data_IF_705521118310
#
_entry.id   IF_705521118310
#
_cell.length_a   1.000
_cell.length_b   1.000
_cell.length_c   1.000
_cell.angle_alpha   90.00
_cell.angle_beta   90.00
_cell.angle_gamma   90.00
#
_symmetry.space_group_name_H-M   'P 1'
#
loop_
_entity.id
_entity.type
_entity.pdbx_description
1 polymer ?
#
# COMPACT_ATOMS: atom_id res chain seq x y z
N UNK A 1 6.36 21.95 1.85
CA UNK A 1 7.56 22.37 0.84
C UNK A 1 8.47 21.17 0.90
N UNK A 2 8.82 20.22 0.77
CA UNK A 2 9.86 19.48 0.04
C UNK A 2 10.22 18.56 -0.95
N UNK A 3 11.04 19.42 -1.79
CA UNK A 3 10.89 19.22 -3.07
C UNK A 3 12.15 17.92 -3.15
N UNK A 4 11.29 16.41 -3.05
CA UNK A 4 12.18 15.49 -3.73
C UNK A 4 12.84 15.69 -5.10
N UNK A 5 13.90 16.44 -4.98
CA UNK A 5 14.43 16.50 -6.39
C UNK A 5 15.74 15.95 -6.18
N UNK A 6 15.39 14.22 -6.47
CA UNK A 6 16.42 13.66 -7.22
C UNK A 6 16.85 13.94 -8.43
N UNK A 7 18.23 14.54 -8.28
CA UNK A 7 19.04 14.93 -9.16
C UNK A 7 20.18 13.52 -8.77
N UNK A 8 19.53 12.93 -10.53
CA UNK A 8 20.70 12.02 -11.00
C UNK A 8 22.24 13.04 -11.82
N UNK A 9 23.32 12.87 -10.65
CA UNK A 9 24.41 13.17 -11.00
C UNK A 9 24.92 12.04 -11.84
N UNK A 10 25.00 12.10 -13.44
CA UNK A 10 25.70 11.24 -14.16
C UNK A 10 27.01 11.90 -14.34
N UNK A 11 27.96 10.97 -13.64
CA UNK A 11 29.54 11.15 -13.90
C UNK A 11 29.86 10.91 -15.12
N UNK A 12 30.40 12.18 -16.14
CA UNK A 12 30.54 11.71 -17.38
C UNK A 12 32.18 10.70 -17.28
N UNK A 13 32.11 9.26 -17.81
CA UNK A 13 33.12 8.88 -18.42
C UNK A 13 33.25 8.91 -19.61
N UNK A 14 33.98 9.62 -20.36
CA UNK A 14 34.31 10.03 -21.79
C UNK A 14 35.22 8.49 -21.75
N UNK A 15 34.93 7.30 -22.40
CA UNK A 15 35.14 6.28 -23.24
C UNK A 15 34.90 6.67 -24.57
N UNK A 16 35.99 6.85 -25.49
CA UNK A 16 36.08 6.90 -26.71
C UNK A 16 36.23 5.00 -27.23
N UNK A 17 35.36 4.90 -27.25
CA UNK A 17 34.92 3.13 -28.12
C UNK A 17 35.33 3.22 -29.41
N UNK A 18 36.53 2.83 -29.86
CA UNK A 18 36.65 3.12 -31.27
C UNK A 18 36.77 1.86 -31.82
N UNK A 19 36.23 1.57 -33.04
CA UNK A 19 36.40 0.39 -33.81
C UNK A 19 35.60 -0.58 -33.28
N UNK A 20 34.38 -1.00 -32.99
CA UNK A 20 33.51 -2.54 -32.83
C UNK A 20 33.67 -3.33 -34.65
N UNK A 21 34.72 -3.53 -34.98
CA UNK A 21 34.79 -3.96 -36.29
C UNK A 21 35.35 -4.89 -36.37
N UNK A 22 36.11 -5.89 -35.14
CA UNK A 22 36.98 -6.87 -35.08
C UNK A 22 35.98 -7.93 -33.82
N UNK A 23 34.86 -7.98 -34.04
CA UNK A 23 34.73 -9.49 -33.83
C UNK A 23 33.53 -9.49 -33.50
N UNK A 24 33.43 -9.94 -34.97
CA UNK A 24 31.46 -10.33 -35.54
C UNK A 24 31.62 -12.15 -35.27
N UNK A 25 31.39 -12.71 -34.67
CA UNK A 25 31.20 -14.02 -34.22
C UNK A 25 29.49 -13.21 -34.14
N UNK A 26 29.17 -13.76 -35.62
CA UNK A 26 27.45 -13.02 -36.07
C UNK A 26 26.53 -13.22 -35.49
N UNK A 27 26.14 -12.99 -34.28
CA UNK A 27 24.85 -12.84 -33.41
C UNK A 27 23.31 -13.11 -33.75
N UNK A 28 23.34 -13.13 -34.63
CA UNK A 28 22.07 -13.48 -35.67
C UNK A 28 22.20 -12.73 -37.49
N UNK A 29 21.59 -13.56 -38.49
CA UNK A 29 21.77 -13.46 -39.88
C UNK A 29 21.45 -11.66 -40.07
N UNK A 30 20.81 -11.04 -39.27
CA UNK A 30 20.21 -9.85 -39.67
C UNK A 30 20.97 -8.95 -38.94
N UNK A 31 21.90 -9.45 -38.12
CA UNK A 31 23.14 -8.17 -37.23
C UNK A 31 23.40 -6.76 -37.86
N UNK A 32 23.75 -7.35 -38.99
CA UNK A 32 23.95 -6.21 -40.02
C UNK A 32 23.27 -5.15 -40.30
N UNK A 33 22.24 -5.48 -40.82
CA UNK A 33 20.91 -4.80 -41.20
C UNK A 33 19.80 -3.92 -40.16
N UNK A 34 20.37 -4.76 -38.90
CA UNK A 34 19.80 -3.97 -37.35
C UNK A 34 20.70 -2.41 -36.74
N UNK A 35 22.06 -3.38 -37.29
CA UNK A 35 23.45 -2.05 -36.97
C UNK A 35 22.76 -1.15 -37.80
N UNK A 36 22.62 -1.30 -39.44
CA UNK A 36 22.81 -0.14 -39.95
C UNK A 36 21.70 0.87 -39.63
N UNK A 37 20.22 0.38 -39.73
CA UNK A 37 19.05 0.54 -39.19
C UNK A 37 19.27 1.61 -37.63
N UNK A 38 20.03 0.78 -36.90
CA UNK A 38 19.99 1.30 -35.31
C UNK A 38 21.10 2.89 -35.50
N UNK A 39 21.91 2.93 -36.45
CA UNK A 39 23.30 3.81 -36.83
C UNK A 39 22.21 4.68 -37.13
N UNK A 40 21.20 4.82 -38.44
CA UNK A 40 20.10 5.81 -38.71
C UNK A 40 19.65 6.38 -37.77
N UNK A 41 19.24 5.55 -37.32
CA UNK A 41 17.92 6.09 -36.01
C UNK A 41 19.01 6.91 -35.12
N UNK A 42 20.23 6.95 -34.77
CA UNK A 42 21.05 7.26 -33.39
C UNK A 42 21.51 8.83 -34.18
N UNK A 43 21.27 8.81 -35.67
CA UNK A 43 22.30 9.84 -36.22
C UNK A 43 21.39 11.01 -36.63
N UNK A 44 19.43 10.52 -36.53
CA UNK A 44 18.50 11.18 -36.77
C UNK A 44 18.60 12.47 -35.90
N UNK A 45 18.62 14.03 -36.14
CA UNK A 45 18.23 14.89 -36.01
C UNK A 45 16.84 15.41 -35.36
N UNK A 46 16.30 15.21 -36.75
CA UNK A 46 14.63 15.21 -36.38
C UNK A 46 13.80 14.11 -35.64
N UNK A 47 13.51 14.73 -34.65
CA UNK A 47 12.69 14.16 -33.68
C UNK A 47 11.69 13.06 -33.89
N UNK A 48 10.92 13.51 -34.99
CA UNK A 48 9.73 12.91 -35.60
C UNK A 48 10.95 11.45 -36.52
N UNK A 49 11.89 11.71 -37.08
CA UNK A 49 12.49 10.86 -38.23
C UNK A 49 12.81 9.83 -37.17
N UNK A 50 13.47 10.21 -36.22
CA UNK A 50 13.81 9.35 -35.21
C UNK A 50 13.47 8.42 -34.92
N UNK A 51 11.96 8.99 -33.87
CA UNK A 51 11.20 8.06 -33.76
C UNK A 51 10.64 6.76 -34.94
N UNK A 52 10.50 7.19 -36.16
CA UNK A 52 10.07 6.73 -37.22
C UNK A 52 10.74 5.46 -37.53
N UNK A 53 12.14 5.71 -37.57
CA UNK A 53 13.42 4.32 -37.70
C UNK A 53 13.12 4.12 -36.35
N UNK A 54 12.77 4.23 -35.38
CA UNK A 54 13.30 3.62 -34.47
C UNK A 54 11.87 2.27 -33.99
N UNK A 55 10.82 3.05 -34.84
CA UNK A 55 9.74 1.92 -34.34
C UNK A 55 9.80 1.34 -35.83
N UNK A 56 10.31 1.75 -36.61
CA UNK A 56 10.49 0.11 -38.23
C UNK A 56 11.84 -0.72 -37.63
N UNK A 57 12.55 -0.09 -36.93
CA UNK A 57 13.03 -1.59 -36.15
C UNK A 57 12.58 -2.44 -35.23
N UNK A 58 12.29 -1.96 -34.39
CA UNK A 58 11.41 -2.90 -33.45
C UNK A 58 10.18 -3.74 -34.14
N UNK A 59 9.39 -3.10 -35.08
CA UNK A 59 8.35 -3.62 -36.33
C UNK A 59 8.87 -5.04 -37.19
N UNK A 60 10.02 -4.57 -37.53
CA UNK A 60 10.93 -5.71 -38.63
C UNK A 60 11.98 -6.64 -37.80
N UNK A 61 12.49 -6.35 -36.81
CA UNK A 61 13.13 -6.71 -36.27
C UNK A 61 12.30 -7.63 -34.87
N UNK A 62 11.72 -8.59 -34.73
CA UNK A 62 10.92 -9.21 -33.14
C UNK A 62 11.82 -9.06 -31.98
N UNK A 63 13.21 -9.43 -32.26
CA UNK A 63 14.15 -9.34 -31.40
C UNK A 63 15.72 -9.11 -31.80
N UNK A 64 16.07 -8.23 -31.12
CA UNK A 64 17.65 -8.18 -30.95
C UNK A 64 18.68 -7.56 -29.99
N UNK A 65 19.89 -8.11 -30.37
CA UNK A 65 20.76 -7.75 -29.18
C UNK A 65 20.92 -6.21 -28.99
N UNK A 66 20.26 -5.58 -29.68
CA UNK A 66 20.27 -4.17 -29.85
C UNK A 66 19.40 -3.54 -28.72
N UNK A 67 18.65 -4.21 -28.76
CA UNK A 67 17.16 -4.13 -27.92
C UNK A 67 17.36 -2.54 -26.93
N UNK A 68 18.19 -3.21 -26.31
CA UNK A 68 19.02 -2.24 -24.75
C UNK A 68 19.22 -0.64 -25.17
N UNK A 69 20.17 -0.53 -26.69
CA UNK A 69 19.78 0.44 -27.40
C UNK A 69 18.67 1.53 -27.86
N UNK A 70 18.15 0.22 -28.50
CA UNK A 70 17.13 0.88 -29.40
C UNK A 70 15.79 1.33 -28.07
N UNK A 71 15.78 0.60 -27.06
CA UNK A 71 15.11 0.82 -26.03
C UNK A 71 15.48 2.46 -25.33
N UNK A 72 16.33 2.77 -25.10
CA UNK A 72 17.00 3.79 -24.59
C UNK A 72 16.87 5.09 -25.38
N UNK A 73 16.89 4.59 -26.71
CA UNK A 73 16.53 5.91 -27.78
C UNK A 73 15.26 6.26 -27.88
N UNK A 74 14.18 5.06 -27.02
CA UNK A 74 12.87 5.12 -27.96
C UNK A 74 12.44 6.34 -26.00
N UNK A 75 13.36 5.43 -25.09
CA UNK A 75 13.09 6.21 -23.78
C UNK A 75 13.04 7.85 -23.58
N UNK A 76 14.03 8.31 -24.81
CA UNK A 76 13.69 9.72 -24.87
C UNK A 76 12.46 10.59 -25.22
N UNK A 77 11.70 9.54 -25.66
CA UNK A 77 10.62 10.40 -26.19
C UNK A 77 9.41 10.81 -24.80
N UNK A 78 9.34 9.48 -23.63
CA UNK A 78 8.48 9.81 -22.86
C UNK A 78 8.82 10.94 -21.94
N UNK A 79 9.85 11.73 -21.89
CA UNK A 79 10.68 13.12 -21.24
C UNK A 79 9.76 13.94 -21.40
N UNK A 80 9.59 14.66 -22.62
CA UNK A 80 8.60 15.52 -22.84
C UNK A 80 7.39 15.87 -22.32
N UNK A 81 6.29 14.45 -22.45
CA UNK A 81 5.09 14.66 -22.19
C UNK A 81 5.16 14.41 -20.92
N UNK A 82 6.06 13.94 -20.15
CA UNK A 82 6.00 13.65 -18.38
C UNK A 82 6.40 14.88 -17.68
N UNK A 83 7.49 15.97 -18.43
CA UNK A 83 7.54 17.18 -17.54
C UNK A 83 6.43 17.94 -18.15
N UNK A 84 5.58 17.84 -19.27
CA UNK A 84 4.00 18.67 -19.30
C UNK A 84 3.13 18.33 -18.63
N UNK A 85 2.64 16.70 -17.59
CA UNK A 85 1.65 16.27 -17.53
C UNK A 85 0.76 15.74 -18.44
N UNK A 86 1.13 15.55 -19.42
CA UNK A 86 0.61 15.02 -20.43
C UNK A 86 0.28 13.35 -20.65
N UNK A 87 0.08 13.07 -19.13
CA UNK A 87 0.06 11.11 -19.29
C UNK A 87 -1.11 10.68 -20.15
N UNK A 88 -2.12 10.63 -21.17
CA UNK A 88 -2.41 10.16 -21.82
C UNK A 88 -1.62 9.81 -23.34
N UNK A 89 -0.88 11.07 -23.70
CA UNK A 89 0.34 11.12 -24.61
C UNK A 89 1.03 10.28 -24.28
N UNK A 90 2.08 10.02 -22.88
CA UNK A 90 2.74 9.34 -22.40
C UNK A 90 2.68 7.56 -22.25
N UNK A 91 1.00 7.57 -21.88
CA UNK A 91 0.51 6.23 -22.18
C UNK A 91 1.21 5.32 -23.44
N UNK A 92 0.02 6.74 -24.29
CA UNK A 92 -0.27 6.16 -25.67
C UNK A 92 1.50 5.81 -26.45
N UNK A 93 2.51 6.75 -26.15
CA UNK A 93 3.58 5.94 -26.80
C UNK A 93 4.54 5.08 -25.59
N UNK A 94 4.26 4.94 -24.88
CA UNK A 94 4.66 3.72 -23.68
C UNK A 94 4.16 2.06 -24.55
N UNK A 95 2.62 2.11 -24.47
CA UNK A 95 2.06 1.01 -25.12
C UNK A 95 2.53 1.10 -26.46
N UNK A 96 2.72 1.91 -27.32
CA UNK A 96 2.98 2.00 -28.85
C UNK A 96 4.07 0.84 -29.20
N UNK A 97 4.88 1.19 -28.02
CA UNK A 97 6.43 0.65 -28.08
C UNK A 97 6.42 -0.82 -27.19
N UNK A 98 5.53 -1.37 -26.08
CA UNK A 98 5.29 -2.25 -25.52
C UNK A 98 4.67 -3.28 -26.94
N UNK A 99 4.01 -2.87 -27.50
CA UNK A 99 3.24 -3.74 -28.43
C UNK A 99 4.66 -4.55 -29.27
N UNK A 100 5.64 -3.86 -29.32
CA UNK A 100 6.62 -4.38 -30.08
C UNK A 100 7.72 -4.99 -29.09
N UNK A 101 8.39 -4.60 -27.79
CA UNK A 101 8.84 -4.72 -27.27
C UNK A 101 8.09 -4.86 -25.67
N UNK A 102 7.33 -6.15 -25.56
CA UNK A 102 6.45 -6.53 -24.15
C UNK A 102 7.17 -6.76 -22.96
N UNK A 103 8.66 -6.63 -23.25
CA UNK A 103 9.41 -6.80 -21.71
C UNK A 103 10.36 -5.54 -21.69
N UNK A 104 10.25 -4.71 -22.45
CA UNK A 104 10.78 -3.11 -22.28
C UNK A 104 10.52 -2.03 -21.30
N UNK A 105 11.54 -2.82 -20.08
CA UNK A 105 11.27 -2.00 -19.04
C UNK A 105 10.92 -0.40 -18.46
N UNK A 106 11.56 0.39 -20.16
CA UNK A 106 11.27 2.15 -19.77
C UNK A 106 9.66 2.06 -20.08
N UNK A 107 9.53 1.24 -21.52
CA UNK A 107 8.25 1.61 -21.79
C UNK A 107 7.26 1.09 -20.94
N UNK A 108 7.43 -0.11 -19.87
CA UNK A 108 6.37 -0.14 -18.54
C UNK A 108 6.55 1.06 -17.50
N UNK A 109 7.84 1.29 -17.37
CA UNK A 109 7.53 2.41 -16.49
C UNK A 109 6.97 3.36 -16.75
N UNK A 110 6.98 4.05 -17.66
CA UNK A 110 6.24 4.91 -18.41
C UNK A 110 4.66 5.16 -18.61
N UNK A 111 4.72 3.68 -18.99
CA UNK A 111 3.12 3.63 -18.56
C UNK A 111 2.49 3.14 -17.35
N UNK A 112 3.21 2.46 -16.58
CA UNK A 112 3.09 2.84 -15.17
C UNK A 112 2.77 3.87 -14.23
N UNK A 113 3.76 4.86 -14.58
CA UNK A 113 3.83 6.24 -14.26
C UNK A 113 2.28 7.18 -14.82
N UNK A 114 2.30 6.71 -15.82
CA UNK A 114 0.98 7.63 -16.97
C UNK A 114 -0.35 7.52 -16.25
N UNK A 115 -0.28 5.87 -16.29
CA UNK A 115 -1.62 5.26 -15.82
C UNK A 115 -1.69 5.47 -14.31
N UNK A 116 -0.83 5.75 -13.24
CA UNK A 116 -0.56 6.46 -12.06
C UNK A 116 -1.61 7.69 -11.94
N UNK A 117 -0.62 8.95 -12.76
CA UNK A 117 -1.20 9.70 -13.02
C UNK A 117 -2.60 9.85 -13.56
N UNK A 118 -3.21 9.54 -14.76
CA UNK A 118 -4.44 9.09 -15.08
C UNK A 118 -5.65 8.45 -14.15
N UNK A 119 -4.96 7.94 -12.74
CA UNK A 119 -6.06 7.25 -12.05
C UNK A 119 -6.80 6.36 -12.35
N UNK A 120 -5.90 5.27 -13.28
CA UNK A 120 -6.87 3.97 -14.30
C UNK A 120 -6.33 2.68 -13.62
N UNK A 121 -6.70 2.29 -12.33
CA UNK A 121 -6.48 1.12 -11.72
C UNK A 121 -6.54 -0.31 -12.43
N UNK A 122 -6.90 -0.57 -13.20
CA UNK A 122 -7.02 -1.61 -14.01
C UNK A 122 -5.67 -2.13 -14.64
N UNK A 123 -5.33 -0.97 -15.42
CA UNK A 123 -4.05 -0.10 -16.97
C UNK A 123 -2.82 -0.35 -15.28
N UNK A 124 -2.42 0.66 -14.30
CA UNK A 124 -1.70 0.41 -13.01
C UNK A 124 -1.38 -0.74 -13.05
N UNK A 125 -2.71 -1.51 -12.46
CA UNK A 125 -2.14 -3.15 -12.09
C UNK A 125 -1.81 -4.15 -13.28
N UNK A 126 -2.11 -3.76 -14.49
CA UNK A 126 -1.54 -4.34 -15.37
C UNK A 126 -0.14 -4.13 -15.95
N UNK A 127 0.37 -2.84 -16.04
CA UNK A 127 1.74 -2.44 -16.20
C UNK A 127 2.52 -2.54 -15.08
N UNK A 128 2.02 -2.15 -13.68
CA UNK A 128 2.77 -2.29 -12.80
C UNK A 128 3.47 -3.68 -12.45
N UNK A 129 2.61 -4.78 -12.25
CA UNK A 129 2.61 -6.07 -12.26
C UNK A 129 3.74 -6.65 -12.80
N UNK A 130 3.89 -6.24 -14.17
CA UNK A 130 4.73 -6.55 -15.18
C UNK A 130 6.18 -5.85 -14.61
N UNK A 131 5.79 -4.65 -14.64
CA UNK A 131 6.81 -3.73 -13.90
C UNK A 131 7.98 -4.64 -12.91
N UNK A 132 7.26 -4.89 -12.20
CA UNK A 132 7.18 -5.22 -10.74
C UNK A 132 8.65 -6.56 -10.81
N UNK A 133 7.61 -7.48 -11.87
CA UNK A 133 8.14 -8.93 -11.59
C UNK A 133 9.43 -8.49 -12.65
N UNK A 134 9.76 -7.78 -13.59
CA UNK A 134 11.14 -7.44 -13.77
C UNK A 134 11.92 -6.91 -12.94
N UNK A 135 11.05 -5.85 -12.41
CA UNK A 135 12.71 -4.58 -11.43
C UNK A 135 11.28 -4.34 -10.43
N UNK A 136 11.77 -5.39 -9.31
CA UNK A 136 10.89 -5.26 -8.17
C UNK A 136 11.33 -4.17 -7.37
N UNK A 137 10.56 -3.13 -6.93
CA UNK A 137 10.62 -1.87 -5.88
C UNK A 137 9.58 -1.45 -5.02
N UNK A 138 9.73 -0.84 -3.81
CA UNK A 138 8.91 -0.78 -3.37
C UNK A 138 7.75 0.16 -3.31
N UNK A 139 8.28 0.88 -4.22
CA UNK A 139 7.60 2.44 -4.58
C UNK A 139 6.30 1.83 -5.66
N UNK A 140 6.29 0.89 -7.16
CA UNK A 140 5.34 -0.08 -7.84
C UNK A 140 4.98 -0.86 -7.29
N UNK A 141 5.55 -1.58 -5.96
CA UNK A 141 4.52 -2.55 -5.21
C UNK A 141 3.51 -1.50 -4.49
N UNK A 142 3.63 -0.54 -4.09
CA UNK A 142 2.82 0.51 -2.94
C UNK A 142 1.44 0.77 -4.26
N UNK A 143 2.12 1.37 -4.91
CA UNK A 143 1.00 2.05 -6.08
C UNK A 143 -0.24 0.70 -6.36
N UNK A 144 0.78 -0.44 -6.86
CA UNK A 144 0.06 -1.64 -7.57
C UNK A 144 -1.12 -1.64 -6.08
N UNK A 145 -0.78 -1.66 -5.10
CA UNK A 145 -1.70 -2.47 -3.72
C UNK A 145 -2.86 -0.99 -3.64
N UNK A 146 -2.26 -0.14 -3.81
CA UNK A 146 -3.14 1.10 -4.06
C UNK A 146 -4.44 1.27 -5.09
N UNK A 147 -3.95 0.71 -6.07
CA UNK A 147 -4.77 0.04 -7.52
C UNK A 147 -5.90 -0.55 -7.00
N UNK A 148 -5.50 -2.06 -6.15
CA UNK A 148 -6.35 -2.69 -5.83
C UNK A 148 -7.21 -2.27 -4.79
N UNK A 149 -6.95 -1.42 -3.92
CA UNK A 149 -7.73 -0.97 -3.02
C UNK A 149 -9.15 -0.31 -3.39
N UNK A 150 -7.98 0.95 -4.32
CA UNK A 150 -9.73 1.48 -5.79
C UNK A 150 -10.76 0.89 -5.77
N UNK A 151 -10.04 -0.40 -6.45
CA UNK A 151 -11.01 -1.32 -7.13
C UNK A 151 -11.80 -2.45 -6.11
N UNK A 152 -11.53 -2.41 -4.44
CA UNK A 152 -12.31 -2.81 -3.23
C UNK A 152 -11.41 -4.53 -3.80
N UNK A 153 -10.57 -4.52 -4.01
CA UNK A 153 -10.38 -6.27 -4.32
C UNK A 153 -9.38 -6.43 -3.09
N UNK A 154 -10.08 -6.56 -1.89
CA UNK A 154 -9.19 -6.81 -0.64
C UNK A 154 -7.76 -8.35 -0.92
N UNK A 155 -8.56 -8.99 -1.44
CA UNK A 155 -6.95 -10.43 -1.52
C UNK A 155 -5.92 -9.58 -2.09
N UNK A 156 -6.61 -9.08 -3.21
CA UNK A 156 -4.72 -8.48 -3.97
C UNK A 156 -4.05 -7.34 -3.14
N UNK A 157 -5.10 -6.34 -3.04
CA UNK A 157 -4.59 -5.25 -2.08
C UNK A 157 -3.97 -5.78 -0.90
N UNK A 158 -4.24 -7.22 0.01
CA UNK A 158 -3.23 -7.30 1.01
C UNK A 158 -1.61 -8.22 0.59
N UNK A 159 -1.71 -8.93 -0.63
CA UNK A 159 -0.87 -9.79 -1.34
C UNK A 159 0.16 -8.66 -1.97
N UNK A 160 -0.50 -7.32 -2.17
CA UNK A 160 0.74 -6.54 -2.78
C UNK A 160 1.30 -5.74 -1.48
N UNK A 161 -0.04 -5.02 -0.64
CA UNK A 161 0.61 -4.23 0.85
C UNK A 161 1.96 -5.32 1.24
N UNK A 162 1.80 -6.64 1.23
CA UNK A 162 2.89 -7.81 2.10
C UNK A 162 3.88 -7.67 0.87
N UNK A 163 4.23 -7.44 -0.18
CA UNK A 163 5.28 -6.94 -1.39
C UNK A 163 5.83 -5.88 -0.98
N UNK A 164 5.16 -4.71 -0.78
CA UNK A 164 5.26 -3.34 -0.21
C UNK A 164 6.26 -3.19 0.78
N UNK A 165 5.61 -3.99 1.81
CA UNK A 165 6.40 -4.33 3.50
C UNK A 165 7.85 -4.96 3.18
N UNK A 166 8.19 -5.65 2.44
CA UNK A 166 9.87 -6.43 1.41
C UNK A 166 10.86 -5.35 1.60
N UNK A 167 9.99 -4.03 0.74
CA UNK A 167 11.04 -2.74 0.74
C UNK A 167 10.77 -2.12 0.80
N UNK A 168 9.94 -1.64 2.19
CA UNK A 168 9.24 -0.67 2.90
C UNK A 168 8.70 -1.56 4.01
N UNK A 169 9.52 -2.50 5.06
CA UNK A 169 8.68 -2.53 6.33
C UNK A 169 8.18 -1.87 7.17
N UNK A 170 8.61 -0.15 7.79
CA UNK A 170 7.95 0.47 8.21
C UNK A 170 6.65 1.00 7.80
N UNK A 171 6.51 0.77 6.92
CA UNK A 171 4.97 1.32 6.07
C UNK A 171 4.04 1.07 7.04
N UNK A 172 3.50 1.95 7.87
CA UNK A 172 2.33 1.89 8.60
C UNK A 172 1.14 1.97 7.94
N UNK A 173 1.07 2.32 7.17
CA UNK A 173 -0.52 1.92 5.92
C UNK A 173 -0.24 0.53 5.09
N UNK A 174 0.61 0.28 5.03
CA UNK A 174 0.48 -1.55 4.83
C UNK A 174 0.73 -1.97 6.15
N UNK A 175 1.00 -1.71 7.00
CA UNK A 175 1.07 -2.83 8.10
C UNK A 175 -0.57 -2.89 8.40
N UNK A 176 -0.83 -1.96 8.42
CA UNK A 176 -2.49 -1.42 8.42
C UNK A 176 -3.43 -2.64 8.17
N UNK A 177 -2.98 -2.66 6.58
CA UNK A 177 -3.91 -3.54 5.40
C UNK A 177 -3.42 -4.50 5.85
N UNK A 178 -2.70 -5.18 6.20
CA UNK A 178 -2.17 -6.65 6.51
C UNK A 178 -2.90 -6.55 8.11
N UNK A 179 -2.84 -5.79 8.71
CA UNK A 179 -3.54 -6.50 10.42
C UNK A 179 -5.12 -6.96 9.75
N UNK A 180 -5.37 -5.95 9.10
CA UNK A 180 -7.19 -6.11 8.33
C UNK A 180 -7.08 -7.64 7.58
N UNK A 181 -6.46 -7.11 6.76
CA UNK A 181 -6.15 -9.25 6.08
C UNK A 181 -5.96 -10.22 7.14
N UNK A 182 -5.22 -9.74 7.97
CA UNK A 182 -5.21 -11.10 8.89
C UNK A 182 -6.63 -11.41 9.93
N UNK A 183 -7.18 -10.29 10.71
CA UNK A 183 -8.23 -10.49 10.96
C UNK A 183 -9.21 -11.41 10.10
N UNK A 184 -9.19 -10.67 8.82
CA UNK A 184 -10.28 -11.74 7.97
C UNK A 184 -10.34 -13.09 7.32
N UNK A 185 -8.96 -13.92 7.74
CA UNK A 185 -8.65 -15.36 8.19
C UNK A 185 -8.00 -15.61 9.41
N UNK A 186 -8.78 -14.76 10.28
CA UNK A 186 -8.60 -15.21 12.09
C UNK A 186 -7.29 -15.69 12.57
N UNK A 187 -6.18 -14.42 11.76
CA UNK A 187 -5.03 -15.09 11.90
C UNK A 187 -4.53 -13.90 12.96
N UNK A 188 -4.88 -14.10 14.41
CA UNK A 188 -4.83 -13.33 15.23
C UNK A 188 -3.18 -12.89 15.77
N UNK A 189 -2.45 -13.97 15.45
CA UNK A 189 -0.83 -14.06 15.53
C UNK A 189 -0.21 -13.29 14.73
N UNK A 190 -1.04 -13.19 13.53
CA UNK A 190 -0.22 -12.52 12.28
C UNK A 190 -0.16 -10.64 12.18
N UNK A 191 -1.60 -10.74 12.98
CA UNK A 191 -2.11 -9.72 13.54
C UNK A 191 -1.17 -8.73 14.19
N UNK A 192 -1.08 -9.67 15.09
CA UNK A 192 -0.09 -8.79 16.25
C UNK A 192 1.33 -8.79 15.79
N UNK A 193 1.83 -9.41 15.12
CA UNK A 193 2.98 -9.39 14.64
C UNK A 193 3.26 -8.10 13.66
N UNK A 194 2.29 -7.77 12.60
CA UNK A 194 1.83 -6.56 12.22
C UNK A 194 1.74 -5.43 12.86
N UNK A 195 0.99 -5.49 13.98
CA UNK A 195 0.60 -4.07 14.60
C UNK A 195 2.19 -3.79 15.62
N UNK A 196 2.98 -4.84 16.17
CA UNK A 196 3.95 -4.37 16.84
C UNK A 196 4.73 -3.96 15.51
N UNK A 197 5.02 -4.23 14.47
CA UNK A 197 5.94 -3.40 13.35
C UNK A 197 5.20 -1.75 13.19
N UNK A 198 4.35 -1.61 13.39
CA UNK A 198 3.17 -0.96 13.23
C UNK A 198 3.81 0.69 14.54
N UNK A 199 3.60 0.15 16.18
CA UNK A 199 3.78 0.69 17.42
C UNK A 199 5.05 1.15 16.45
N UNK A 200 6.21 0.12 16.28
CA UNK A 200 7.74 0.56 16.27
C UNK A 200 7.93 1.46 15.25
N UNK A 201 7.00 1.40 14.01
CA UNK A 201 7.69 2.38 13.05
C UNK A 201 6.71 4.11 13.30
N UNK A 202 5.69 3.77 13.92
CA UNK A 202 5.48 5.18 14.85
C UNK A 202 6.01 6.20 15.56
N UNK A 203 6.90 5.46 16.22
CA UNK A 203 8.04 5.69 17.38
C UNK A 203 9.29 6.83 16.30
N UNK A 204 9.77 6.26 15.52
CA UNK A 204 10.07 7.20 14.66
C UNK A 204 9.91 8.13 13.62
N UNK A 205 8.43 7.71 13.18
CA UNK A 205 7.86 9.09 12.67
C UNK A 205 7.64 10.31 13.18
N UNK A 206 8.01 10.93 11.93
CA UNK A 206 7.97 12.52 11.97
C UNK A 206 6.46 12.78 11.72
N UNK A 207 5.91 14.31 11.66
CA UNK A 207 4.75 14.35 10.77
C UNK A 207 5.50 14.06 9.64
N UNK A 208 4.11 13.76 8.95
CA UNK A 208 4.48 13.63 6.97
C UNK A 208 4.30 15.32 6.13
N UNK A 209 4.84 15.55 5.30
CA UNK A 209 5.02 16.82 4.60
C UNK A 209 3.25 17.06 4.37
N UNK A 210 2.78 18.44 4.52
CA UNK A 210 1.84 18.86 4.38
C UNK A 210 0.21 18.18 5.58
N UNK A 211 0.52 17.40 6.55
CA UNK A 211 -0.20 17.31 7.55
C UNK A 211 -0.27 18.03 8.66
N UNK A 212 -0.89 19.15 9.46
CA UNK A 212 -0.48 19.43 11.00
C UNK A 212 -0.13 18.89 11.95
N UNK A 213 0.67 18.93 12.87
CA UNK A 213 0.85 18.36 14.12
C UNK A 213 -0.24 17.44 14.96
N UNK A 214 -1.25 18.16 14.87
CA UNK A 214 -2.51 18.01 15.85
C UNK A 214 -3.22 16.80 14.71
N UNK A 215 -3.36 16.92 13.53
CA UNK A 215 -4.15 15.63 12.72
C UNK A 215 -3.35 14.76 12.50
N UNK A 216 -1.88 15.01 12.55
CA UNK A 216 -1.08 13.85 12.49
C UNK A 216 -1.34 12.89 13.64
N UNK A 217 -0.87 13.82 15.01
CA UNK A 217 -1.52 13.24 16.13
C UNK A 217 -2.61 12.17 16.48
N UNK A 218 -3.85 12.88 15.85
CA UNK A 218 -4.81 12.03 15.73
C UNK A 218 -4.93 11.11 15.11
N UNK A 219 -4.39 10.97 13.75
CA UNK A 219 -4.70 9.41 12.86
C UNK A 219 -3.36 8.63 13.74
N UNK A 220 -1.90 9.06 13.63
CA UNK A 220 -1.39 7.96 14.74
C UNK A 220 -1.82 7.25 15.88
N UNK A 221 -2.77 8.17 16.19
CA UNK A 221 -3.28 7.94 17.83
C UNK A 221 -4.51 6.63 17.53
N UNK A 222 -5.01 6.87 16.10
CA UNK A 222 -5.92 6.22 15.63
C UNK A 222 -5.21 4.56 15.41
N UNK A 223 -4.52 4.81 14.74
CA UNK A 223 -3.20 3.04 14.48
C UNK A 223 -2.84 3.14 15.33
N UNK A 224 -2.36 3.47 16.64
CA UNK A 224 -2.02 3.10 17.45
C UNK A 224 -3.05 2.19 18.04
N UNK A 225 -4.03 2.85 18.56
CA UNK A 225 -5.73 2.33 18.66
C UNK A 225 -5.52 0.54 18.08
N UNK A 226 -5.80 1.08 16.98
CA UNK A 226 -5.92 -0.35 16.07
C UNK A 226 -4.75 -1.15 16.30
N UNK A 227 -3.61 -0.56 16.59
CA UNK A 227 -2.76 -2.03 16.73
C UNK A 227 -2.59 -2.08 18.11
N UNK A 228 -3.12 -1.93 18.81
CA UNK A 228 -3.20 -2.39 20.57
C UNK A 228 -4.20 -3.20 20.57
N UNK A 229 -5.62 -2.56 19.90
CA UNK A 229 -6.14 -3.95 19.36
C UNK A 229 -5.70 -4.93 18.84
N UNK A 230 -5.33 -5.03 18.21
CA UNK A 230 -4.92 -6.50 17.51
C UNK A 230 -3.42 -7.12 18.60
N UNK A 231 -3.08 -6.65 19.37
CA UNK A 231 -2.45 -7.25 20.13
C UNK A 231 -2.89 -7.61 21.52
N UNK A 232 -4.02 -7.08 22.07
CA UNK A 232 -4.82 -7.42 22.71
C UNK A 232 -5.84 -8.79 22.25
N UNK A 233 -6.23 -8.53 21.28
CA UNK A 233 -7.08 -9.74 21.01
C UNK A 233 -6.18 -11.07 20.55
N UNK A 234 -4.87 -11.44 20.62
CA UNK A 234 -3.88 -11.92 20.67
C UNK A 234 -3.37 -12.84 21.87
N UNK A 235 -3.57 -11.77 23.03
CA UNK A 235 -3.17 -12.01 23.99
C UNK A 235 -4.44 -12.60 24.73
N UNK A 236 -5.30 -12.06 24.65
CA UNK A 236 -6.82 -12.77 24.42
C UNK A 236 -6.88 -14.44 24.81
N UNK A 237 -6.94 -14.55 23.39
CA UNK A 237 -6.95 -15.92 22.82
C UNK A 237 -5.59 -16.90 23.20
N UNK A 238 -4.18 -16.41 23.33
CA UNK A 238 -3.49 -16.91 24.45
C UNK A 238 -3.47 -16.88 26.28
N UNK A 239 -4.64 -15.99 26.77
CA UNK A 239 -5.09 -16.16 28.09
C UNK A 239 -4.42 -15.53 28.79
N UNK A 240 -3.44 -14.73 28.03
CA UNK A 240 -2.86 -13.63 29.19
C UNK A 240 -3.66 -12.39 29.06
N UNK A 241 -4.57 -12.58 30.38
CA UNK A 241 -5.79 -11.70 30.61
C UNK A 241 -5.12 -9.90 30.81
N UNK A 242 -3.98 -9.89 31.76
CA UNK A 242 -3.45 -8.61 32.07
C UNK A 242 -3.25 -8.12 30.90
N UNK A 243 -2.10 -8.87 30.28
CA UNK A 243 -1.68 -7.91 29.16
C UNK A 243 -2.62 -7.61 28.13
N UNK A 244 -3.57 -8.43 27.63
CA UNK A 244 -4.59 -8.12 26.85
C UNK A 244 -5.67 -7.23 27.41
N UNK A 245 -5.90 -7.06 28.83
CA UNK A 245 -6.52 -5.64 29.29
C UNK A 245 -5.70 -4.64 28.86
N UNK A 246 -4.59 -4.95 29.70
CA UNK A 246 -3.90 -3.47 29.28
C UNK A 246 -3.67 -2.81 27.73
N UNK A 247 -3.72 -3.95 26.50
CA UNK A 247 -4.03 -3.30 25.51
C UNK A 247 -4.85 -2.95 24.67
N UNK A 248 -6.46 -3.53 25.60
CA UNK A 248 -7.31 -2.83 24.90
C UNK A 248 -8.36 -1.48 25.88
N UNK A 249 -7.42 -1.96 27.07
CA UNK A 249 -7.58 -0.05 27.72
C UNK A 249 -6.47 1.08 26.96
N UNK A 250 -5.28 0.41 26.55
CA UNK A 250 -4.71 1.41 25.59
C UNK A 250 -5.45 1.57 24.25
N UNK A 251 -6.20 1.11 23.79
CA UNK A 251 -6.65 1.10 22.55
C UNK A 251 -7.62 2.16 22.49
N UNK A 252 -8.61 1.67 23.74
CA UNK A 252 -9.85 3.11 24.03
C UNK A 252 -9.61 4.12 24.68
N UNK A 253 -8.74 3.88 25.22
CA UNK A 253 -8.06 5.16 25.37
C UNK A 253 -7.60 6.28 24.46
N UNK A 254 -6.93 5.77 23.58
CA UNK A 254 -6.85 6.34 22.00
C UNK A 254 -7.60 6.74 21.31
N UNK A 255 -8.41 5.66 20.93
CA UNK A 255 -9.35 5.55 20.40
C UNK A 255 -10.78 5.42 21.09
N UNK A 256 -11.18 6.11 22.19
CA UNK A 256 -12.86 6.05 22.69
C UNK A 256 -13.91 5.53 21.80
N UNK A 257 -14.25 5.50 20.58
CA UNK A 257 -14.69 5.08 19.97
C UNK A 257 -14.62 3.51 19.58
N UNK A 258 -14.11 2.54 19.92
CA UNK A 258 -13.38 1.47 19.68
C UNK A 258 -14.20 0.52 20.38
N UNK A 259 -15.35 0.07 19.25
CA UNK A 259 -16.76 -0.64 19.52
C UNK A 259 -16.02 -1.76 20.15
N UNK A 260 -15.15 -2.72 19.45
CA UNK A 260 -14.28 -4.25 19.86
C UNK A 260 -13.23 -3.96 20.95
N UNK A 261 -12.66 -2.95 21.46
CA UNK A 261 -11.99 -2.42 22.77
C UNK A 261 -12.70 -2.82 24.04
N UNK A 262 -13.84 -1.77 23.78
CA UNK A 262 -14.76 -1.98 24.91
C UNK A 262 -15.69 -3.15 25.07
N UNK A 263 -15.95 -3.84 23.85
CA UNK A 263 -16.66 -5.21 23.89
C UNK A 263 -15.98 -6.27 24.84
N UNK A 264 -14.54 -6.20 24.20
CA UNK A 264 -12.91 -7.05 24.86
C UNK A 264 -13.28 -6.97 26.55
N UNK A 265 -13.22 -5.73 26.74
CA UNK A 265 -12.76 -5.37 28.24
C UNK A 265 -14.13 -5.70 29.03
N UNK A 266 -15.14 -5.55 28.29
CA UNK A 266 -16.38 -5.87 28.96
C UNK A 266 -16.18 -7.60 29.73
N UNK A 267 -15.86 -8.48 28.84
CA UNK A 267 -15.40 -9.73 29.33
C UNK A 267 -14.23 -9.98 29.96
N UNK A 268 -13.32 -9.23 30.06
CA UNK A 268 -12.32 -8.84 30.70
C UNK A 268 -12.70 -8.58 32.53
N UNK A 269 -13.64 -7.83 32.30
CA UNK A 269 -13.99 -7.42 33.68
C UNK A 269 -14.95 -8.44 34.40
N UNK A 270 -15.36 -9.29 33.40
CA UNK A 270 -16.68 -9.82 34.10
C UNK A 270 -16.06 -11.59 34.73
N UNK A 271 -14.52 -11.62 33.64
CA UNK A 271 -13.64 -12.94 34.42
C UNK A 271 -13.10 -12.51 36.00
N UNK A 272 -12.91 -11.22 35.79
CA UNK A 272 -12.44 -10.57 36.44
C UNK A 272 -13.15 -10.43 37.83
N UNK A 273 -14.49 -10.57 37.99
CA UNK A 273 -15.54 -10.31 39.06
C UNK A 273 -15.79 -9.39 39.12
N UNK A 274 -15.28 -7.96 38.03
CA UNK A 274 -15.84 -6.39 38.20
C UNK A 274 -17.36 -6.25 37.60
N UNK A 275 -18.01 -6.64 37.75
CA UNK A 275 -19.35 -6.64 37.45
C UNK A 275 -19.86 -5.41 36.87
N UNK A 276 -19.83 -4.42 37.40
CA UNK A 276 -20.01 -3.19 37.48
C UNK A 276 -19.28 -2.61 35.87
N UNK A 277 -18.03 -2.96 36.42
CA UNK A 277 -17.18 -2.52 35.24
C UNK A 277 -17.67 -3.28 33.64
N UNK A 278 -17.49 -4.53 33.75
CA UNK A 278 -17.96 -4.98 32.63
C UNK A 278 -19.41 -4.78 32.09
N UNK A 279 -20.54 -4.47 33.04
CA UNK A 279 -21.63 -3.67 32.37
C UNK A 279 -21.31 -2.45 31.37
N UNK A 280 -20.50 -1.53 32.17
CA UNK A 280 -20.09 -0.30 31.50
C UNK A 280 -19.31 -0.34 30.28
N UNK A 281 -18.70 -1.35 30.13
CA UNK A 281 -18.04 -1.66 29.13
C UNK A 281 -18.88 -1.66 27.95
N UNK A 282 -19.70 -3.13 28.23
CA UNK A 282 -20.63 -3.93 27.05
C UNK A 282 -21.88 -2.67 26.89
N UNK A 283 -22.07 -1.72 27.53
CA UNK A 283 -22.59 -0.44 27.24
C UNK A 283 -21.91 0.04 26.31
N UNK A 284 -20.95 0.69 26.67
CA UNK A 284 -19.77 1.45 25.77
C UNK A 284 -19.75 1.32 24.12
N UNK A 285 -19.62 -0.24 24.07
CA UNK A 285 -19.45 -1.01 23.06
C UNK A 285 -21.19 -0.87 22.37
N UNK A 286 -21.88 -1.30 22.86
CA UNK A 286 -23.14 -1.09 22.32
C UNK A 286 -23.52 0.43 22.21
N UNK A 287 -23.46 1.03 22.41
CA UNK A 287 -24.27 2.70 21.57
C UNK A 287 -23.24 2.88 20.83
N UNK A 288 -21.80 2.54 20.66
CA UNK A 288 -20.75 2.73 19.29
C UNK A 288 -21.42 2.51 17.85
N UNK A 289 -22.56 1.27 17.95
CA UNK A 289 -23.10 0.78 16.60
C UNK A 289 -22.47 0.00 15.81
N UNK A 290 -20.77 -0.44 16.34
CA UNK A 290 -19.86 -1.32 15.60
C UNK A 290 -20.45 -2.00 15.25
N UNK A 291 -19.57 -3.19 14.78
CA UNK A 291 -20.06 -4.68 14.54
C UNK A 291 -20.42 -5.40 15.27
N UNK A 292 -19.61 -5.02 16.90
CA UNK A 292 -20.07 -5.34 18.30
C UNK A 292 -20.96 -5.25 18.92
N UNK A 293 -21.49 -4.26 18.51
CA UNK A 293 -22.57 -3.79 19.08
C UNK A 293 -23.72 -4.39 19.08
N UNK A 294 -24.72 -4.95 18.59
CA UNK A 294 -25.50 -6.30 18.58
C UNK A 294 -25.02 -7.58 20.30
N UNK A 295 -23.78 -8.14 19.57
CA UNK A 295 -23.39 -9.20 20.53
C UNK A 295 -23.24 -8.27 22.22
N UNK A 296 -22.93 -7.16 22.32
CA UNK A 296 -22.57 -6.41 23.34
C UNK A 296 -23.71 -6.33 24.14
N UNK A 297 -24.76 -5.95 23.34
CA UNK A 297 -26.18 -5.31 23.64
C UNK A 297 -26.70 -6.64 24.29
N UNK A 298 -26.59 -7.99 23.75
CA UNK A 298 -26.85 -9.10 24.09
C UNK A 298 -25.88 -9.55 25.77
N UNK A 299 -25.12 -9.23 25.94
CA UNK A 299 -24.64 -9.78 26.65
C UNK A 299 -24.28 -8.94 28.09
N UNK A 300 -24.57 -7.29 28.14
CA UNK A 300 -25.32 -6.70 28.76
C UNK A 300 -26.20 -7.02 29.41
N UNK A 301 -27.29 -7.76 28.94
CA UNK A 301 -28.63 -7.95 29.38
C UNK A 301 -28.68 -9.36 29.69
N UNK A 302 -28.17 -10.50 29.40
CA UNK A 302 -27.81 -11.33 29.92
C UNK A 302 -26.58 -11.13 31.49
N UNK A 303 -25.56 -10.20 31.61
CA UNK A 303 -25.14 -10.23 32.91
C UNK A 303 -25.70 -9.24 33.38
N UNK A 304 -26.76 -8.42 33.31
CA UNK A 304 -27.34 -7.38 34.34
C UNK A 304 -28.68 -7.81 34.54
N UNK A 305 -28.87 -9.04 33.94
CA UNK A 305 -30.05 -9.83 34.63
C UNK A 305 -29.37 -11.20 35.02
N UNK A 306 -28.74 -11.61 34.78
CA UNK A 306 -28.22 -12.51 35.94
C UNK A 306 -27.45 -11.65 37.46
N UNK A 307 -26.96 -10.82 37.06
CA UNK A 307 -26.87 -9.53 38.47
C UNK A 307 -27.78 -9.38 39.23
N UNK A 308 -28.87 -8.84 39.08
CA UNK A 308 -29.74 -8.39 39.47
C UNK A 308 -31.39 -8.14 39.27
N UNK A 309 -31.46 -9.75 38.57
CA UNK A 309 -32.77 -10.42 38.20
C UNK A 309 -33.93 -9.41 37.58
N UNK A 310 -33.08 -8.62 36.84
CA UNK A 310 -33.85 -7.48 35.91
C UNK A 310 -33.70 -6.75 34.43
N UNK A 311 -33.96 -5.94 34.22
CA UNK A 311 -33.33 -4.52 32.98
C UNK A 311 -33.28 -3.22 33.20
N UNK A 312 -34.24 -2.91 33.89
CA UNK A 312 -34.50 -1.44 34.61
C UNK A 312 -33.22 -0.23 34.59
N UNK A 313 -32.15 -1.14 35.06
CA UNK A 313 -30.99 -0.49 35.14
C UNK A 313 -29.96 -0.32 33.81
N UNK A 314 -30.28 -1.00 32.68
CA UNK A 314 -29.79 -0.66 31.10
C UNK A 314 -29.89 0.74 30.61
N UNK A 315 -31.11 0.90 30.35
CA UNK A 315 -31.46 2.13 29.83
C UNK A 315 -30.59 3.02 30.27
N UNK A 316 -30.39 3.51 31.55
CA UNK A 316 -28.96 4.33 32.02
C UNK A 316 -27.48 4.11 32.00
N UNK A 317 -27.29 2.22 31.80
CA UNK A 317 -25.51 2.51 31.51
C UNK A 317 -25.75 2.70 30.33
N UNK A 318 -26.80 2.65 29.34
CA UNK A 318 -26.76 3.66 27.96
C UNK A 318 -26.62 4.63 27.94
N UNK A 319 -27.26 5.19 28.97
CA UNK A 319 -27.61 6.82 28.07
C UNK A 319 -25.91 7.34 29.20
N UNK A 320 -25.80 6.58 30.05
CA UNK A 320 -24.22 7.30 30.43
C UNK A 320 -23.39 6.97 29.43
N UNK A 321 -23.30 5.50 28.86
CA UNK A 321 -22.43 5.57 28.15
C UNK A 321 -22.47 6.32 27.04
N UNK A 322 -23.50 6.56 26.61
CA UNK A 322 -23.78 7.66 25.09
C UNK A 322 -22.85 9.37 25.40
N UNK A 323 -23.01 9.49 26.87
CA UNK A 323 -23.17 10.65 27.22
C UNK A 323 -20.74 10.99 27.20
N UNK A 324 -20.53 9.59 28.32
CA UNK A 324 -19.31 9.54 27.73
C UNK A 324 -18.63 9.05 26.72
N UNK A 325 -19.27 8.82 25.26
CA UNK A 325 -18.61 8.91 24.15
C UNK A 325 -19.19 9.96 23.46
N UNK A 326 -19.44 10.96 23.88
CA UNK A 326 -20.56 11.88 22.80
C UNK A 326 -21.01 11.61 21.56
N UNK A 327 -21.62 10.43 21.87
CA UNK A 327 -22.53 9.74 20.96
C UNK A 327 -24.06 9.99 20.79
N UNK A 328 -24.99 10.29 20.05
CA UNK A 328 -26.35 10.91 20.03
C UNK A 328 -27.31 10.26 20.34
#
# INVERSE_FOLDING_TARGET
>A
MLRYGALLILSLFSWQFSLAQANATQSSPTYEQEYALYEKANAATDSGQKKALLLEFVKTYKKSDLDSHISSLYAQFYTGPRQRGEWQTLANLAEEFIRYRPADVYAMAAATEAYQKLNSPQKLVEFGTRLYSQSPNGATAYFVAKAYESMKDRLNYSKWAEKTLQHDPGNVEMLVACISAAWGVQDLARAAGYANRGLKALETMKTPAGQSEAAWKTNSDQIKAYCHRALGEEDYVKNAYPDSQKHFLTAAKLDPKNDMAHYRLGFLYWRAGAVDKALASFARSTVLSGPTSQDARKQLNDLYKQSYHNLVGVPKLLQSAKVELGVK
#
